data_IF_458465122145
#
_entry.id   IF_458465122145
#
_cell.length_a   1.000
_cell.length_b   1.000
_cell.length_c   1.000
_cell.angle_alpha   90.00
_cell.angle_beta   90.00
_cell.angle_gamma   90.00
#
_symmetry.space_group_name_H-M   'P 1'
#
loop_
_entity.id
_entity.type
_entity.pdbx_description
1 polymer ?
#
# COMPACT_ATOMS: atom_id res chain seq x y z
N UNK A 1 -6.44 0.16 -5.27
CA UNK A 1 -5.32 1.17 -5.41
C UNK A 1 -4.18 0.88 -4.98
N UNK A 2 -3.08 2.05 -5.03
CA UNK A 2 -1.44 1.55 -5.03
C UNK A 2 -1.22 2.21 -4.28
N UNK A 3 0.10 1.81 -3.54
CA UNK A 3 0.74 2.73 -2.95
C UNK A 3 2.29 3.09 -2.83
N UNK A 4 2.80 4.33 -2.24
CA UNK A 4 3.80 4.83 -2.94
C UNK A 4 4.81 4.96 -1.46
N UNK A 5 6.10 4.08 -1.89
CA UNK A 5 6.53 4.13 -3.06
C UNK A 5 6.25 2.53 -4.06
N UNK A 6 6.24 2.74 -5.12
CA UNK A 6 5.57 1.50 -5.99
C UNK A 6 6.54 0.47 -5.50
N UNK A 7 5.99 -0.98 -5.63
CA UNK A 7 6.26 -2.32 -5.07
C UNK A 7 5.99 -3.28 -5.89
N UNK A 8 7.62 -3.62 -6.10
CA UNK A 8 7.42 -4.88 -7.10
C UNK A 8 7.26 -5.74 -6.78
N UNK A 9 7.27 -6.54 -5.17
CA UNK A 9 6.64 -7.25 -4.56
C UNK A 9 5.81 -7.21 -3.20
N UNK A 10 4.77 -7.63 -2.53
CA UNK A 10 4.71 -7.75 -1.66
C UNK A 10 5.33 -7.81 -0.46
N UNK A 11 6.23 -8.65 -0.71
CA UNK A 11 7.35 -8.83 0.29
C UNK A 11 8.14 -7.82 0.31
N UNK A 12 8.79 -6.97 -0.65
CA UNK A 12 9.50 -6.05 -0.63
C UNK A 12 8.59 -4.84 0.10
N UNK A 13 7.10 -4.58 -0.15
CA UNK A 13 6.00 -3.40 0.30
C UNK A 13 6.32 -3.43 1.93
N UNK A 14 6.13 -5.40 2.73
CA UNK A 14 6.35 -5.35 4.16
C UNK A 14 7.64 -5.70 4.83
N UNK A 15 8.58 -5.71 4.04
CA UNK A 15 9.63 -5.36 4.45
C UNK A 15 10.18 -3.88 4.76
N UNK A 16 9.87 -3.17 3.67
CA UNK A 16 9.65 -1.73 4.02
C UNK A 16 8.58 -0.97 5.35
N UNK A 17 7.85 -1.86 5.30
CA UNK A 17 7.04 -0.71 6.28
C UNK A 17 7.65 -1.75 7.81
N UNK A 18 7.78 -3.06 7.73
CA UNK A 18 8.48 -3.64 9.07
C UNK A 18 10.10 -2.86 9.39
N UNK A 19 10.58 -2.09 8.22
CA UNK A 19 11.77 -0.91 8.62
C UNK A 19 11.45 0.05 9.22
N UNK A 20 10.04 0.36 9.17
CA UNK A 20 9.38 1.86 9.27
C UNK A 20 9.33 2.99 8.63
N UNK A 21 9.54 2.08 6.96
CA UNK A 21 9.39 3.23 6.01
C UNK A 21 8.01 3.49 6.00
N UNK A 22 7.43 4.78 5.90
CA UNK A 22 6.85 5.80 5.46
C UNK A 22 5.81 5.25 4.14
N UNK A 23 4.97 4.19 4.01
CA UNK A 23 4.21 4.39 2.83
C UNK A 23 3.23 4.68 2.84
N UNK A 24 2.56 5.16 2.08
CA UNK A 24 0.87 6.31 1.51
C UNK A 24 0.09 5.60 0.58
N UNK A 25 -0.93 5.79 0.82
CA UNK A 25 -1.84 4.38 -0.30
C UNK A 25 -2.25 5.99 -1.04
N UNK A 26 -2.60 5.75 -2.32
CA UNK A 26 -3.63 6.65 -3.49
C UNK A 26 -4.29 6.07 -4.51
N UNK A 27 -5.17 6.69 -4.85
CA UNK A 27 -6.57 5.93 -5.72
C UNK A 27 -6.60 6.71 -6.50
N UNK A 28 -5.98 6.61 -8.03
CA UNK A 28 -6.26 8.20 -9.21
C UNK A 28 -7.54 7.33 -9.15
N UNK A 29 -8.81 8.50 -9.98
CA UNK A 29 -9.93 8.66 -10.22
C UNK A 29 -10.89 7.27 -9.16
N UNK A 30 -10.69 7.12 -8.08
CA UNK A 30 -11.40 6.15 -6.98
C UNK A 30 -11.56 7.26 -5.81
N UNK A 31 -11.51 8.36 -5.59
CA UNK A 31 -11.38 9.07 -4.50
C UNK A 31 -10.13 9.21 -3.62
N UNK A 32 -10.57 9.64 -2.35
CA UNK A 32 -9.39 9.35 -0.74
C UNK A 32 -9.07 7.80 -0.39
N UNK A 33 -8.07 7.60 -0.58
CA UNK A 33 -8.49 6.41 0.33
C UNK A 33 -8.21 6.91 1.83
N UNK A 34 -8.49 6.29 2.77
CA UNK A 34 -8.48 6.31 4.43
C UNK A 34 -7.39 6.80 4.69
N UNK A 35 -7.25 7.11 6.07
CA UNK A 35 -6.21 7.68 6.55
C UNK A 35 -6.01 6.70 7.73
N UNK A 36 -7.26 6.24 8.03
CA UNK A 36 -7.25 5.34 9.22
C UNK A 36 -7.94 3.97 8.95
N UNK A 37 -7.63 2.62 9.23
CA UNK A 37 -8.50 1.70 9.22
C UNK A 37 -7.85 0.64 8.12
N UNK A 38 -8.87 -0.24 7.19
CA UNK A 38 -8.64 -1.09 6.25
C UNK A 38 -8.72 -0.77 5.35
N UNK A 39 -7.19 -0.99 4.00
CA UNK A 39 -7.31 -0.81 2.92
C UNK A 39 -6.91 -2.02 1.99
N UNK A 40 -7.29 -2.04 0.77
CA UNK A 40 -7.15 -2.94 -0.15
C UNK A 40 -5.95 -2.84 -1.10
N UNK A 41 -4.90 -2.79 -1.34
CA UNK A 41 -3.94 -2.44 -2.54
C UNK A 41 -3.37 -3.58 -3.13
N UNK A 42 -3.24 -2.83 -4.64
CA UNK A 42 -2.19 -4.06 -5.34
C UNK A 42 -1.12 -3.07 -6.08
N UNK A 43 0.05 -3.80 -6.63
CA UNK A 43 1.02 -3.53 -7.23
C UNK A 43 1.57 -4.86 -7.92
N UNK A 44 2.76 -3.92 -9.02
CA UNK A 44 3.15 -2.90 -9.37
C UNK A 44 2.13 -2.16 -9.66
N UNK A 45 2.26 -0.70 -9.20
CA UNK A 45 1.46 0.19 -10.24
C UNK A 45 2.08 0.39 -12.02
N UNK A 46 1.45 0.61 -12.85
CA UNK A 46 1.85 0.78 -14.31
C UNK A 46 1.88 -0.62 -15.24
N UNK A 47 2.31 -1.48 -14.42
CA UNK A 47 2.40 -2.79 -14.71
C UNK A 47 1.66 -3.82 -14.92
N UNK A 48 1.12 -5.37 -15.79
CA UNK A 48 0.23 -6.34 -14.89
C UNK A 48 0.78 -6.48 -13.21
N UNK A 49 -0.50 -6.15 -12.51
CA UNK A 49 -0.54 -6.50 -11.13
C UNK A 49 -0.26 -8.02 -11.04
N UNK A 50 0.83 -8.16 -10.04
CA UNK A 50 1.56 -9.61 -9.81
C UNK A 50 0.99 -9.83 -8.00
N UNK A 51 0.59 -8.86 -7.42
CA UNK A 51 0.30 -9.08 -6.21
C UNK A 51 -0.48 -7.84 -5.53
N UNK A 52 -1.25 -8.49 -4.53
CA UNK A 52 -2.61 -8.13 -3.72
C UNK A 52 -2.39 -7.60 -2.55
N UNK A 53 -2.72 -6.81 -1.50
CA UNK A 53 -2.36 -6.74 -0.18
C UNK A 53 -3.31 -6.42 0.34
N UNK A 54 -3.90 -7.06 1.69
CA UNK A 54 -5.00 -6.08 2.81
C UNK A 54 -4.04 -4.81 4.07
N UNK A 55 -4.02 -3.87 3.61
CA UNK A 55 -3.10 -2.95 4.78
C UNK A 55 -4.25 -2.61 5.67
N UNK A 56 -3.24 -2.21 6.89
CA UNK A 56 -4.00 -1.68 8.08
C UNK A 56 -3.23 0.18 8.45
N UNK A 57 -3.91 0.95 7.80
CA UNK A 57 -3.93 2.45 7.68
C UNK A 57 -3.46 3.14 9.10
N UNK A 58 -2.64 3.75 9.61
CA UNK A 58 -3.01 4.61 10.61
C UNK A 58 -2.12 6.06 10.61
N UNK A 59 -2.79 7.12 11.12
CA UNK A 59 -2.62 8.14 10.12
C UNK A 59 -1.53 8.77 9.08
N UNK A 60 -2.68 8.29 7.86
CA UNK A 60 -2.25 8.37 6.42
C UNK A 60 -1.47 7.48 6.08
N UNK A 61 -0.50 6.34 6.66
CA UNK A 61 0.38 5.12 6.46
C UNK A 61 -0.01 3.96 7.05
N UNK A 62 0.73 2.73 5.89
CA UNK A 62 0.89 1.96 6.34
C UNK A 62 1.39 0.94 7.62
N UNK A 63 0.91 0.46 8.42
CA UNK A 63 1.27 0.17 9.51
C UNK A 63 1.61 -1.51 9.63
N UNK A 64 0.65 -2.51 8.79
CA UNK A 64 0.42 -3.77 8.90
C UNK A 64 0.32 -3.97 7.63
N UNK A 65 1.15 -4.96 6.83
CA UNK A 65 0.70 -5.82 5.49
C UNK A 65 0.22 -7.18 5.51
N UNK A 66 -1.20 -7.91 5.61
CA UNK A 66 -1.70 -9.27 5.67
C UNK A 66 -1.32 -9.50 4.22
#
# INVERSE_FOLDING_TARGET
MYCSPNFKTKKALREAVAKGTKVTVFAPGLGQPKTDGTEYIEGPNYVMHTWYAQVTMVDGFITKVK
#
